data_IF_933883989621
#
_entry.id   IF_933883989621
#
_cell.length_a   1.000
_cell.length_b   1.000
_cell.length_c   1.000
_cell.angle_alpha   90.00
_cell.angle_beta   90.00
_cell.angle_gamma   90.00
#
_symmetry.space_group_name_H-M   'P 1'
#
loop_
_entity.id
_entity.type
_entity.pdbx_description
1 polymer ?
#
# COMPACT_ATOMS: atom_id res chain seq x y z
N UNK A 1 12.63 -0.80 12.32
CA UNK A 1 10.86 -0.87 11.20
C UNK A 1 11.86 0.40 10.20
N UNK A 2 11.89 -0.70 8.94
CA UNK A 2 12.38 0.15 7.87
C UNK A 2 11.39 1.65 7.31
N UNK A 3 12.30 2.42 7.41
CA UNK A 3 10.95 3.68 6.71
C UNK A 3 10.22 2.91 5.91
N UNK A 4 10.60 2.16 4.25
CA UNK A 4 9.20 1.76 3.93
C UNK A 4 7.88 1.04 4.53
N UNK A 5 8.41 0.14 5.13
CA UNK A 5 7.85 -0.23 5.65
C UNK A 5 6.47 -0.09 6.73
N UNK A 6 7.04 1.32 7.29
CA UNK A 6 6.36 1.99 8.46
C UNK A 6 5.60 3.22 7.66
N UNK A 7 6.04 3.31 6.74
CA UNK A 7 5.09 4.23 5.50
C UNK A 7 4.10 2.85 5.27
N UNK A 8 4.42 1.59 5.07
CA UNK A 8 3.14 0.64 4.16
C UNK A 8 2.27 0.20 5.16
N UNK A 9 2.56 0.43 6.42
CA UNK A 9 1.85 -0.03 7.65
C UNK A 9 0.76 1.18 8.14
N UNK A 10 1.33 2.22 8.13
CA UNK A 10 0.76 3.56 8.30
C UNK A 10 -0.50 3.93 6.74
N UNK A 11 0.07 3.32 5.72
CA UNK A 11 -1.21 3.36 4.34
C UNK A 11 -2.46 2.72 4.99
N UNK A 12 -1.66 1.49 5.25
CA UNK A 12 -2.87 0.15 5.72
C UNK A 12 -3.82 0.57 6.99
N UNK A 13 -3.26 1.14 8.09
CA UNK A 13 -3.83 1.46 8.84
C UNK A 13 -4.78 2.58 8.81
N UNK A 14 -4.71 3.94 7.65
CA UNK A 14 -5.78 4.54 7.30
C UNK A 14 -6.39 4.15 6.02
N UNK A 15 -5.76 3.12 5.46
CA UNK A 15 -7.26 2.36 4.41
C UNK A 15 -8.06 1.67 4.66
N UNK A 16 -7.75 0.76 6.02
CA UNK A 16 -8.68 -0.51 6.39
C UNK A 16 -10.05 0.12 6.39
N UNK A 17 -10.65 0.77 6.66
CA UNK A 17 -11.94 1.52 6.93
C UNK A 17 -12.35 1.43 5.76
N UNK A 18 -11.94 1.23 4.85
CA UNK A 18 -12.44 1.91 3.27
C UNK A 18 -11.73 0.66 2.31
N UNK A 19 -11.43 -0.51 2.62
CA UNK A 19 -11.01 -1.60 2.04
C UNK A 19 -11.77 -2.22 2.36
N UNK A 20 -12.68 -3.23 1.15
CA UNK A 20 -13.48 -4.56 1.68
C UNK A 20 -12.15 -5.88 1.80
N UNK A 21 -11.72 -6.05 1.10
CA UNK A 21 -10.36 -7.32 0.72
C UNK A 21 -9.52 -7.50 1.78
N UNK A 22 -9.36 -6.86 3.39
CA UNK A 22 -8.72 -6.51 3.98
C UNK A 22 -7.18 -7.32 3.77
N UNK A 23 -7.46 -8.82 3.79
CA UNK A 23 -6.68 -9.78 4.39
C UNK A 23 -5.75 -9.53 2.86
N UNK A 24 -6.39 -9.38 1.76
CA UNK A 24 -5.63 -9.59 0.57
C UNK A 24 -4.79 -8.28 0.41
N UNK A 25 -5.33 -7.37 0.55
CA UNK A 25 -4.33 -6.10 1.04
C UNK A 25 -3.28 -6.08 2.02
N UNK A 26 -3.97 -6.68 3.27
CA UNK A 26 -3.01 -7.40 3.96
C UNK A 26 -1.52 -7.73 3.62
N UNK A 27 -1.68 -8.60 3.15
CA UNK A 27 -1.17 -9.88 2.47
C UNK A 27 0.22 -9.16 1.13
N UNK A 28 -0.44 -8.27 0.65
CA UNK A 28 0.08 -7.27 -0.44
C UNK A 28 1.16 -6.49 0.32
N UNK A 29 0.71 -5.95 1.52
CA UNK A 29 1.92 -4.95 2.06
C UNK A 29 3.18 -6.15 2.00
N UNK A 30 2.79 -6.83 3.18
CA UNK A 30 3.53 -7.87 3.14
C UNK A 30 4.57 -7.98 2.63
N UNK A 31 4.24 -8.40 0.90
CA UNK A 31 5.01 -8.81 0.07
C UNK A 31 5.75 -7.92 -0.73
N UNK A 32 5.26 -6.50 -0.60
CA UNK A 32 5.84 -5.25 -1.00
C UNK A 32 7.20 -4.99 -0.51
N UNK A 33 6.65 -4.94 1.26
CA UNK A 33 7.75 -4.77 2.44
C UNK A 33 8.80 -6.25 1.78
N UNK A 34 9.04 -7.25 1.27
CA UNK A 34 9.73 -8.42 1.47
C UNK A 34 10.47 -7.96 0.30
N UNK A 35 9.92 -7.47 -0.83
CA UNK A 35 10.17 -7.59 -2.01
C UNK A 35 10.98 -6.50 -2.95
N UNK A 36 10.69 -5.29 -2.42
CA UNK A 36 11.15 -4.21 -2.63
C UNK A 36 11.91 -3.22 -1.60
N UNK A 37 12.55 -2.44 -2.02
CA UNK A 37 13.45 -1.23 -1.34
C UNK A 37 12.89 0.57 -1.22
N UNK A 38 12.29 1.12 -1.94
CA UNK A 38 11.53 1.98 -1.67
C UNK A 38 9.87 1.95 -1.94
N UNK A 39 9.51 3.43 -1.91
CA UNK A 39 8.08 3.63 -1.71
C UNK A 39 7.70 3.72 -2.78
N UNK A 40 8.18 4.39 -4.19
CA UNK A 40 8.26 3.98 -5.66
C UNK A 40 7.34 2.53 -6.23
N UNK A 41 9.17 1.66 -5.86
CA UNK A 41 8.94 0.20 -6.24
C UNK A 41 7.68 -0.38 -5.54
N UNK A 42 7.93 -0.33 -4.16
CA UNK A 42 6.38 -0.86 -3.49
C UNK A 42 4.98 -0.56 -4.43
N UNK A 43 5.03 0.77 -4.73
CA UNK A 43 3.42 1.40 -5.50
C UNK A 43 3.43 0.38 -6.50
N UNK A 44 4.28 0.46 -7.84
CA UNK A 44 4.69 -0.18 -8.95
C UNK A 44 4.67 -1.60 -8.35
N UNK A 45 5.19 -2.53 -8.07
CA UNK A 45 4.66 -3.37 -7.36
C UNK A 45 3.07 -3.79 -7.10
N UNK A 46 2.65 -3.03 -6.46
CA UNK A 46 1.29 -3.19 -5.77
C UNK A 46 0.14 -3.03 -7.07
N UNK A 47 0.57 -2.15 -7.88
CA UNK A 47 -0.38 -1.39 -9.11
C UNK A 47 -0.48 -2.97 -9.82
N UNK A 48 0.59 -3.66 -10.05
CA UNK A 48 0.69 -4.50 -11.24
C UNK A 48 0.43 -6.01 -10.53
N UNK A 49 0.28 -5.98 -9.44
CA UNK A 49 0.10 -7.45 -8.41
C UNK A 49 -1.89 -8.71 -9.24
N UNK A 50 -1.89 -6.99 -9.85
CA UNK A 50 -3.62 -7.86 -9.81
C UNK A 50 -4.32 -7.27 -11.45
N UNK A 51 -3.64 -7.42 -12.61
CA UNK A 51 -4.36 -6.95 -13.31
C UNK A 51 -6.00 -7.73 -13.96
N UNK A 52 -5.77 -8.71 -13.45
CA UNK A 52 -7.05 -9.51 -13.82
C UNK A 52 -8.37 -9.47 -12.44
N UNK A 53 -7.96 -8.86 -11.21
CA UNK A 53 -8.78 -9.08 -10.09
C UNK A 53 -9.90 -8.44 -10.50
N UNK A 54 -11.05 -8.77 -9.95
CA UNK A 54 -12.59 -8.11 -9.77
C UNK A 54 -12.34 -6.73 -8.97
N UNK A 55 -13.44 -5.79 -9.57
CA UNK A 55 -13.47 -4.56 -9.50
C UNK A 55 -13.15 -3.61 -8.32
N UNK A 56 -14.27 -4.64 -7.12
CA UNK A 56 -13.61 -4.40 -5.61
C UNK A 56 -12.20 -4.71 -5.42
N UNK A 57 -11.39 -5.45 -5.40
CA UNK A 57 -10.18 -5.22 -5.12
C UNK A 57 -9.44 -4.56 -6.05
N UNK A 58 -9.20 -4.30 -7.07
CA UNK A 58 -8.88 -3.19 -7.68
C UNK A 58 -9.51 -1.93 -7.33
N UNK A 59 -10.44 -1.14 -6.94
CA UNK A 59 -10.64 -0.48 -6.01
C UNK A 59 -10.04 -0.24 -4.18
N UNK A 60 -10.02 -1.02 -3.81
CA UNK A 60 -9.46 -1.21 -2.36
C UNK A 60 -7.77 -1.41 -3.30
N UNK A 61 -7.08 -1.68 -4.34
CA UNK A 61 -6.03 -1.13 -4.30
C UNK A 61 -5.92 0.17 -5.02
N UNK A 62 -6.53 0.95 -5.45
CA UNK A 62 -6.20 2.20 -5.67
C UNK A 62 -6.46 2.84 -4.25
N UNK A 63 -7.20 2.54 -3.18
CA UNK A 63 -7.25 3.36 -2.04
C UNK A 63 -6.27 3.46 -1.20
N UNK A 64 -5.29 1.99 -1.36
CA UNK A 64 -4.07 1.35 -0.66
C UNK A 64 -3.13 2.52 -1.28
N UNK A 65 -2.80 2.44 -2.58
CA UNK A 65 -1.90 3.26 -3.70
C UNK A 65 -2.08 4.92 -3.32
N UNK A 66 -3.14 5.27 -2.94
CA UNK A 66 -3.53 6.67 -2.53
C UNK A 66 -3.11 7.08 -1.38
N UNK A 67 -3.07 6.11 -0.19
CA UNK A 67 -3.28 6.13 0.93
C UNK A 67 -1.50 5.81 1.45
N UNK A 68 -0.54 4.89 0.52
CA UNK A 68 0.24 4.42 0.15
C UNK A 68 1.31 6.45 -0.14
N UNK A 69 1.02 6.82 -0.97
CA UNK A 69 1.77 8.02 -1.51
C UNK A 69 1.02 9.46 -0.42
N UNK A 70 0.21 9.26 0.21
CA UNK A 70 -0.23 10.19 1.19
C UNK A 70 0.60 10.06 2.23
N UNK A 71 0.81 9.01 3.40
CA UNK A 71 1.84 8.56 3.92
C UNK A 71 3.07 9.24 3.90
N UNK A 72 3.13 8.64 2.48
CA UNK A 72 5.00 9.16 2.35
C UNK A 72 5.19 10.36 1.86
N UNK A 73 4.33 11.27 1.85
CA UNK A 73 4.06 12.60 2.04
C UNK A 73 4.27 13.08 3.22
N UNK A 74 3.10 12.86 4.25
CA UNK A 74 2.88 13.31 5.41
C UNK A 74 4.68 13.38 6.27
N UNK A 75 5.15 11.97 6.30
CA UNK A 75 6.89 11.78 6.78
C UNK A 75 7.43 12.56 5.77
N UNK A 76 7.94 12.87 4.67
CA UNK A 76 8.70 13.95 3.98
C UNK A 76 8.42 15.51 4.30
N UNK A 77 7.55 15.68 5.27
CA UNK A 77 6.71 17.10 5.77
C UNK A 77 7.50 17.06 7.37
N UNK A 78 7.56 16.27 8.02
CA UNK A 78 7.77 16.15 9.50
C UNK A 78 9.34 15.95 9.17
N UNK A 79 9.89 15.57 8.58
CA UNK A 79 11.22 15.59 9.16
C UNK A 79 12.11 16.37 8.05
#
# INVERSE_FOLDING_TARGET
>A
MNPLESVLHLAFDNSAPYVTNLDAVRSLIQQAVAQTTSVDDAVTYIENRFPDAEITLKTDIRILVAAIRHAARQRKLSG
#
